data_IF_930280133996
#
_entry.id   IF_930280133996
#
_cell.length_a   1.000
_cell.length_b   1.000
_cell.length_c   1.000
_cell.angle_alpha   90.00
_cell.angle_beta   90.00
_cell.angle_gamma   90.00
#
_symmetry.space_group_name_H-M   'P 1'
#
loop_
_entity.id
_entity.type
_entity.pdbx_description
1 polymer ?
#
# COMPACT_ATOMS: atom_id res chain seq x y z
N UNK A 1 -4.04 9.72 -40.24
CA UNK A 1 -3.82 10.92 -39.49
C UNK A 1 -2.61 11.91 -39.59
N UNK A 2 -2.82 13.19 -39.60
CA UNK A 2 -1.46 14.03 -40.32
C UNK A 2 -0.67 14.33 -39.22
N UNK A 3 0.73 13.96 -39.55
CA UNK A 3 1.94 14.01 -38.80
C UNK A 3 1.89 15.23 -37.80
N UNK A 4 1.91 16.40 -38.76
CA UNK A 4 1.54 18.02 -37.60
C UNK A 4 -0.04 17.97 -36.48
N UNK A 5 -0.71 17.07 -37.10
CA UNK A 5 -1.65 16.88 -35.97
C UNK A 5 -1.29 15.97 -34.31
N UNK A 6 -0.61 14.78 -34.58
CA UNK A 6 0.61 14.28 -33.98
C UNK A 6 0.67 14.49 -33.07
N UNK A 7 2.01 15.87 -33.38
CA UNK A 7 2.78 16.24 -32.80
C UNK A 7 2.22 17.33 -32.02
N UNK A 8 1.23 18.11 -32.48
CA UNK A 8 0.47 19.02 -31.57
C UNK A 8 -0.24 18.24 -30.69
N UNK A 9 -0.92 17.61 -31.12
CA UNK A 9 -1.66 16.18 -29.84
C UNK A 9 -0.58 15.92 -28.87
N UNK A 10 0.57 15.36 -28.61
CA UNK A 10 1.39 15.28 -28.47
C UNK A 10 1.79 16.01 -27.59
N UNK A 11 2.40 17.44 -28.27
CA UNK A 11 2.76 18.14 -27.17
C UNK A 11 1.88 19.05 -25.84
N UNK A 12 0.06 18.99 -26.53
CA UNK A 12 -0.63 19.52 -25.62
C UNK A 12 -1.00 18.26 -24.43
N UNK A 13 -0.72 17.12 -24.86
CA UNK A 13 -0.85 16.30 -23.36
C UNK A 13 0.55 15.94 -22.70
N UNK A 14 1.91 16.65 -23.30
CA UNK A 14 3.19 16.36 -22.42
C UNK A 14 2.89 17.33 -21.28
N UNK A 15 2.41 18.63 -22.07
CA UNK A 15 2.11 19.91 -21.37
C UNK A 15 1.05 19.89 -20.61
N UNK A 16 -0.24 19.20 -20.92
CA UNK A 16 -1.28 19.32 -19.66
C UNK A 16 -0.97 18.15 -18.81
N UNK A 17 -0.72 16.81 -19.08
CA UNK A 17 -0.07 16.02 -17.53
C UNK A 17 1.27 16.37 -16.84
N UNK A 18 1.80 17.12 -17.37
CA UNK A 18 3.42 17.79 -16.80
C UNK A 18 3.10 18.56 -15.57
N UNK A 19 1.94 19.55 -15.37
CA UNK A 19 1.50 20.63 -14.49
C UNK A 19 0.79 19.56 -13.31
N UNK A 20 0.09 18.19 -13.86
CA UNK A 20 -0.11 17.04 -12.82
C UNK A 20 0.82 16.47 -11.80
N UNK A 21 1.43 15.76 -12.96
CA UNK A 21 2.87 15.30 -12.19
C UNK A 21 3.79 16.32 -11.24
N UNK A 22 4.01 17.91 -11.71
CA UNK A 22 4.79 18.57 -11.29
C UNK A 22 3.79 18.44 -9.52
N UNK A 23 2.46 18.76 -9.89
CA UNK A 23 1.99 18.67 -8.72
C UNK A 23 2.03 18.12 -7.49
N UNK A 24 1.96 16.72 -7.79
CA UNK A 24 2.16 15.47 -7.60
C UNK A 24 3.45 15.47 -6.91
N UNK A 25 4.79 15.90 -7.58
CA UNK A 25 6.05 15.47 -7.28
C UNK A 25 6.30 16.73 -6.05
N UNK A 26 5.85 17.93 -6.22
CA UNK A 26 5.28 18.99 -5.31
C UNK A 26 5.06 18.73 -4.24
N UNK A 27 4.00 17.94 -4.06
CA UNK A 27 2.95 17.56 -3.16
C UNK A 27 3.82 16.55 -2.60
N UNK A 28 4.41 14.92 -3.45
CA UNK A 28 5.91 14.53 -2.32
C UNK A 28 6.53 15.03 -1.53
N UNK A 29 7.63 16.09 -1.86
CA UNK A 29 8.88 16.63 -1.31
C UNK A 29 7.70 17.41 -0.62
N UNK A 30 6.86 17.90 -0.57
CA UNK A 30 6.23 19.13 0.55
C UNK A 30 5.99 17.52 1.96
N UNK A 31 5.47 17.23 1.40
CA UNK A 31 4.61 15.91 2.80
C UNK A 31 5.65 15.19 3.70
N UNK A 32 7.03 14.55 2.71
CA UNK A 32 8.25 14.69 3.29
C UNK A 32 8.83 15.44 4.37
N UNK A 33 8.80 16.93 4.24
CA UNK A 33 9.16 18.29 5.37
C UNK A 33 8.25 17.85 6.10
N UNK A 34 6.90 18.25 5.52
CA UNK A 34 5.77 18.25 6.73
C UNK A 34 5.62 17.31 7.75
N UNK A 35 6.02 16.10 7.47
CA UNK A 35 5.89 14.76 8.18
C UNK A 35 7.12 14.68 8.69
N UNK A 36 8.36 15.64 8.60
CA UNK A 36 9.91 15.39 9.92
C UNK A 36 10.26 14.41 9.47
N UNK A 37 10.75 14.01 8.05
CA UNK A 37 11.99 12.83 7.37
C UNK A 37 12.89 12.83 8.02
N UNK A 38 12.91 11.07 8.95
CA UNK A 38 13.84 10.83 10.06
C UNK A 38 14.67 9.53 9.47
N UNK A 39 16.11 9.63 9.20
CA UNK A 39 16.54 8.30 9.14
C UNK A 39 17.48 7.94 10.47
N UNK A 40 17.44 6.52 9.84
CA UNK A 40 17.83 5.50 11.33
C UNK A 40 16.33 4.97 12.10
N UNK A 41 15.57 5.28 11.96
CA UNK A 41 14.44 4.78 12.88
C UNK A 41 13.83 3.49 12.37
N UNK A 42 13.31 2.64 13.12
CA UNK A 42 12.41 1.58 12.57
C UNK A 42 12.98 0.39 12.16
N UNK A 43 12.47 0.06 11.35
CA UNK A 43 13.33 -1.36 10.26
C UNK A 43 14.73 -0.78 9.71
N UNK A 44 15.19 0.34 9.75
CA UNK A 44 16.37 0.62 9.08
C UNK A 44 17.90 0.51 10.05
N UNK A 45 16.97 0.02 11.47
CA UNK A 45 18.17 -0.52 12.37
C UNK A 45 18.60 -2.09 11.49
N UNK A 46 17.41 -2.93 10.96
CA UNK A 46 18.16 -3.80 10.26
C UNK A 46 18.26 -4.01 8.96
N UNK A 47 17.72 -2.91 8.00
CA UNK A 47 18.36 -3.03 6.18
C UNK A 47 19.48 -2.07 6.12
N UNK A 48 19.74 -1.08 6.85
CA UNK A 48 20.91 -0.06 6.70
C UNK A 48 21.96 -0.73 6.95
N UNK A 49 22.13 -1.54 8.06
CA UNK A 49 23.56 -2.31 8.22
C UNK A 49 23.84 -3.68 6.63
N UNK A 50 22.72 -4.02 6.75
CA UNK A 50 22.49 -4.93 5.76
C UNK A 50 23.30 -4.53 3.93
N UNK A 51 22.88 -3.04 4.15
CA UNK A 51 23.04 -2.30 2.17
C UNK A 51 23.91 -1.81 2.78
N UNK A 52 24.81 -1.47 3.57
CA UNK A 52 26.55 -1.08 4.42
C UNK A 52 27.64 -2.29 4.11
N UNK A 53 26.43 -3.89 4.05
CA UNK A 53 27.39 -4.74 3.88
C UNK A 53 27.47 -5.40 2.72
N UNK A 54 26.16 -5.31 1.85
CA UNK A 54 26.16 -5.32 0.18
C UNK A 54 27.57 -4.59 -0.33
N UNK A 55 27.43 -3.20 0.00
CA UNK A 55 28.56 -2.26 -0.73
C UNK A 55 29.87 -2.34 -0.41
N UNK A 56 30.48 -2.59 0.95
CA UNK A 56 31.53 -2.67 1.39
C UNK A 56 32.18 -3.88 1.98
N UNK A 57 31.34 -4.68 2.17
CA UNK A 57 31.88 -6.50 2.26
C UNK A 57 32.32 -5.88 3.92
N UNK A 58 31.92 -5.34 4.74
CA UNK A 58 32.03 -5.34 6.15
C UNK A 58 30.89 -5.78 6.75
N UNK A 59 31.38 -6.15 8.10
CA UNK A 59 30.20 -7.04 9.02
C UNK A 59 29.96 -8.44 8.88
N UNK A 60 30.93 -9.15 7.99
CA UNK A 60 30.76 -10.51 7.74
C UNK A 60 30.74 -11.40 8.98
N UNK A 61 30.57 -11.72 10.04
CA UNK A 61 30.18 -12.21 11.86
C UNK A 61 28.98 -11.60 12.54
N UNK A 62 28.11 -10.08 11.81
CA UNK A 62 27.13 -9.64 12.73
C UNK A 62 25.92 -10.09 12.53
N UNK A 63 25.44 -10.93 14.10
CA UNK A 63 24.60 -11.26 14.32
C UNK A 63 22.92 -11.63 13.32
N UNK A 64 23.14 -9.75 13.22
CA UNK A 64 21.93 -8.95 12.32
C UNK A 64 22.03 -9.79 10.42
N UNK A 65 23.03 -9.91 10.46
CA UNK A 65 23.18 -10.62 9.22
C UNK A 65 22.83 -12.11 8.76
N UNK A 66 23.05 -12.66 10.03
CA UNK A 66 22.74 -14.24 10.00
C UNK A 66 20.68 -14.19 9.95
N UNK A 67 20.12 -13.12 10.55
CA UNK A 67 18.94 -12.94 10.85
C UNK A 67 18.41 -12.62 9.70
N UNK A 68 19.27 -11.68 8.90
CA UNK A 68 18.46 -11.04 7.25
C UNK A 68 18.59 -11.99 6.35
N UNK A 69 19.87 -12.90 6.47
CA UNK A 69 19.39 -13.87 5.36
C UNK A 69 18.21 -14.76 4.81
N UNK A 70 17.25 -14.90 6.00
CA UNK A 70 16.28 -15.35 5.47
C UNK A 70 15.17 -14.28 4.94
N UNK A 71 15.38 -12.99 4.82
CA UNK A 71 14.60 -11.71 4.03
C UNK A 71 14.46 -11.81 2.75
N UNK A 72 13.45 -12.96 1.83
CA UNK A 72 13.62 -12.88 0.70
C UNK A 72 12.84 -11.57 0.09
N UNK A 73 13.61 -10.44 -0.07
CA UNK A 73 13.31 -9.29 -1.04
C UNK A 73 14.11 -8.94 -2.09
N UNK A 74 13.59 -9.02 -3.27
CA UNK A 74 13.97 -7.99 -4.33
C UNK A 74 14.69 -7.05 -4.52
N UNK A 75 13.96 -6.62 -3.56
CA UNK A 75 14.05 -4.42 -2.69
C UNK A 75 16.25 -4.67 -2.52
N UNK A 76 16.32 -5.73 -1.82
CA UNK A 76 18.15 -5.46 -1.75
C UNK A 76 18.80 -5.63 -2.87
N UNK A 77 18.33 -6.23 -4.03
CA UNK A 77 19.29 -6.43 -5.28
C UNK A 77 19.11 -5.12 -5.83
N UNK A 78 18.13 -4.49 -6.06
CA UNK A 78 17.96 -3.19 -6.56
C UNK A 78 18.54 -2.27 -5.87
N UNK A 79 18.14 -2.08 -4.67
CA UNK A 79 18.81 -0.94 -3.80
C UNK A 79 20.04 -0.74 -3.50
N UNK A 80 20.74 -2.33 -3.07
CA UNK A 80 22.10 -2.34 -3.20
C UNK A 80 22.98 -1.97 -4.16
N UNK A 81 22.54 -1.73 -5.17
CA UNK A 81 22.89 -1.68 -6.37
C UNK A 81 22.96 0.12 -6.95
N UNK A 82 21.58 0.86 -6.72
CA UNK A 82 21.68 2.24 -6.41
C UNK A 82 22.37 2.67 -5.28
N UNK A 83 22.73 1.95 -4.07
CA UNK A 83 23.35 2.35 -2.57
C UNK A 83 24.88 2.76 -3.10
N UNK A 84 25.44 2.29 -4.40
CA UNK A 84 26.98 1.94 -4.70
C UNK A 84 27.22 3.39 -5.16
N UNK A 85 26.08 4.70 -5.87
CA UNK A 85 25.98 5.34 -6.57
C UNK A 85 26.11 6.84 -5.59
N UNK A 86 25.36 6.54 -4.36
CA UNK A 86 24.83 7.67 -3.37
C UNK A 86 25.36 6.85 -2.25
N UNK A 87 25.32 8.22 -1.10
CA UNK A 87 25.62 8.29 0.23
C UNK A 87 24.01 7.90 1.02
N UNK A 88 23.91 7.13 1.67
CA UNK A 88 22.69 6.13 2.54
C UNK A 88 21.79 7.33 2.74
N UNK A 89 21.70 8.30 3.24
CA UNK A 89 20.73 9.53 3.37
C UNK A 89 20.40 9.77 2.44
N UNK A 90 21.07 10.24 1.21
CA UNK A 90 20.70 10.77 -0.18
C UNK A 90 19.86 9.40 -1.03
N UNK A 91 20.16 8.06 -1.06
CA UNK A 91 19.58 7.24 -1.30
C UNK A 91 18.61 6.67 -0.97
N UNK A 92 18.01 6.87 0.26
CA UNK A 92 16.97 6.82 1.32
C UNK A 92 15.67 7.77 1.24
N UNK A 93 16.19 9.15 1.40
CA UNK A 93 15.23 9.76 0.89
C UNK A 93 15.37 9.97 -0.34
N UNK A 94 15.59 9.82 -1.07
CA UNK A 94 15.45 10.06 -2.61
C UNK A 94 14.21 8.63 -3.03
N UNK A 95 13.96 7.38 -2.28
CA UNK A 95 13.56 6.17 -2.35
C UNK A 95 12.63 6.63 -1.59
N UNK A 96 12.20 7.56 -1.06
CA UNK A 96 11.70 8.35 -0.16
C UNK A 96 10.51 9.40 -0.77
N UNK A 97 11.23 9.98 -1.18
CA UNK A 97 10.44 10.78 -2.52
C UNK A 97 9.76 10.46 -3.47
N UNK A 98 10.60 9.65 -3.95
CA UNK A 98 10.16 8.40 -5.28
C UNK A 98 8.77 7.55 -4.75
N UNK A 99 8.93 6.74 -3.54
CA UNK A 99 7.87 6.04 -3.28
C UNK A 99 6.35 6.78 -2.43
N UNK A 100 6.49 8.23 -2.10
CA UNK A 100 5.15 9.12 -2.24
C UNK A 100 4.54 9.80 -3.20
N UNK A 101 5.71 9.98 -4.50
CA UNK A 101 5.38 10.24 -5.55
C UNK A 101 4.45 9.01 -6.14
N UNK A 102 4.74 8.31 -6.33
CA UNK A 102 4.62 6.65 -6.73
C UNK A 102 2.98 6.70 -5.99
N UNK A 103 2.95 6.62 -4.78
CA UNK A 103 2.07 6.80 -3.75
C UNK A 103 0.60 7.91 -4.47
N UNK A 104 0.68 9.39 -4.63
CA UNK A 104 -0.26 10.23 -4.94
C UNK A 104 -0.28 9.58 -6.56
N UNK A 105 0.33 9.18 -7.49
CA UNK A 105 0.17 9.08 -8.75
C UNK A 105 -0.90 7.60 -8.93
N UNK A 106 -0.90 6.95 -7.62
CA UNK A 106 -1.74 5.63 -7.17
C UNK A 106 -2.94 6.36 -6.82
N UNK A 107 -2.89 7.00 -5.61
CA UNK A 107 -4.64 7.45 -5.40
C UNK A 107 -5.21 8.61 -6.59
N UNK A 108 -4.01 9.30 -7.31
CA UNK A 108 -4.64 10.26 -8.24
C UNK A 108 -5.81 9.64 -9.42
N UNK A 109 -4.81 8.06 -9.81
CA UNK A 109 -5.69 7.61 -10.92
C UNK A 109 -6.53 6.42 -10.35
N UNK A 110 -6.55 6.00 -9.00
CA UNK A 110 -7.53 5.47 -7.85
C UNK A 110 -9.12 6.00 -8.10
N UNK A 111 -8.31 7.32 -7.52
CA UNK A 111 -9.73 9.01 -7.74
C UNK A 111 -10.17 8.80 -9.09
N UNK A 112 -9.12 8.80 -9.85
CA UNK A 112 -9.89 9.43 -11.50
C UNK A 112 -11.24 8.25 -12.05
N UNK A 113 -11.24 6.84 -11.57
CA UNK A 113 -11.92 6.13 -11.38
C UNK A 113 -13.51 6.40 -11.32
N UNK A 114 -13.76 7.32 -10.19
CA UNK A 114 -14.61 7.63 -9.46
C UNK A 114 -15.12 9.15 -9.98
N UNK A 115 -14.06 9.81 -9.96
CA UNK A 115 -14.49 11.76 -10.29
C UNK A 115 -13.74 12.43 -11.73
N UNK A 116 -14.64 12.98 -12.10
CA UNK A 116 -14.67 13.44 -13.90
C UNK A 116 -14.04 14.65 -13.71
N UNK A 117 -13.43 14.89 -14.52
CA UNK A 117 -12.03 16.16 -14.86
C UNK A 117 -10.74 15.60 -14.75
N UNK A 118 -9.71 16.77 -14.99
CA UNK A 118 -8.58 16.39 -14.95
C UNK A 118 -7.84 17.08 -13.59
N UNK A 119 -7.87 17.72 -13.34
CA UNK A 119 -7.78 18.21 -11.98
C UNK A 119 -8.61 18.10 -10.44
N UNK A 120 -9.63 17.31 -11.02
CA UNK A 120 -10.28 17.23 -9.60
C UNK A 120 -9.83 16.22 -8.59
N UNK A 121 -9.51 15.20 -9.63
CA UNK A 121 -8.69 14.04 -8.47
C UNK A 121 -7.57 14.26 -7.75
N UNK A 122 -6.64 15.74 -8.17
CA UNK A 122 -5.39 16.09 -7.43
C UNK A 122 -6.16 16.83 -5.34
N UNK A 123 -7.58 16.97 -5.97
CA UNK A 123 -7.91 17.38 -4.33
C UNK A 123 -8.38 16.47 -3.81
N UNK A 124 -8.14 14.81 -4.02
CA UNK A 124 -8.13 14.26 -3.04
C UNK A 124 -6.74 13.99 -2.60
N UNK A 125 -5.51 14.00 -2.75
CA UNK A 125 -4.22 14.20 -2.47
C UNK A 125 -4.13 14.85 -1.09
N UNK A 126 -4.94 16.00 -1.08
CA UNK A 126 -5.04 16.53 0.00
C UNK A 126 -5.06 16.07 1.60
N UNK A 127 -5.86 14.67 1.31
CA UNK A 127 -6.49 14.12 2.15
C UNK A 127 -5.50 12.89 2.60
N UNK A 128 -3.75 13.28 2.11
CA UNK A 128 -3.18 12.00 2.47
C UNK A 128 -1.51 12.90 2.66
N UNK A 129 -2.13 14.21 3.13
CA UNK A 129 -0.38 14.98 3.22
C UNK A 129 -0.01 14.40 4.78
N UNK A 130 -0.75 13.93 5.60
CA UNK A 130 -0.50 13.24 6.44
C UNK A 130 -0.76 11.93 7.29
N UNK A 131 0.28 11.19 7.45
CA UNK A 131 -0.23 9.66 8.16
C UNK A 131 -1.46 9.37 8.55
N UNK A 132 -2.22 8.60 8.53
CA UNK A 132 -3.60 8.38 9.52
C UNK A 132 -3.54 7.17 9.88
N UNK A 133 -3.69 6.97 11.26
CA UNK A 133 -3.72 6.00 11.68
C UNK A 133 -4.88 5.23 11.39
N UNK A 134 -4.65 3.59 12.08
CA UNK A 134 -5.87 2.74 11.78
C UNK A 134 -5.96 2.08 12.97
N UNK A 135 -6.25 0.93 13.14
CA UNK A 135 -6.34 -0.11 13.82
C UNK A 135 -5.18 -0.70 14.29
N UNK A 136 -4.58 -0.83 15.29
CA UNK A 136 -3.64 -0.86 15.73
C UNK A 136 -2.30 -0.08 15.37
N UNK A 137 -2.60 0.93 15.44
CA UNK A 137 -1.63 2.23 15.31
C UNK A 137 -0.75 2.13 13.72
N UNK A 138 -1.24 1.54 13.09
CA UNK A 138 -0.72 1.19 11.62
C UNK A 138 -1.23 2.64 10.58
N UNK A 139 -0.56 2.81 10.32
CA UNK A 139 -0.26 4.08 9.13
C UNK A 139 -1.10 4.09 7.52
N UNK A 140 -1.40 4.55 7.20
CA UNK A 140 -1.75 4.34 5.65
C UNK A 140 -0.91 4.54 5.10
N UNK A 141 0.25 5.26 5.27
CA UNK A 141 1.70 5.10 4.10
C UNK A 141 2.78 5.85 5.42
N UNK A 142 4.01 5.78 5.41
CA UNK A 142 4.99 5.85 6.60
C UNK A 142 5.50 7.10 5.57
N UNK A 143 5.19 8.35 5.79
CA UNK A 143 5.69 9.94 5.16
C UNK A 143 7.10 9.86 6.05
N UNK A 144 7.35 10.14 7.21
CA UNK A 144 8.21 10.54 8.20
C UNK A 144 9.43 9.26 7.85
N UNK A 145 9.54 7.86 7.20
CA UNK A 145 10.82 7.50 7.11
C UNK A 145 10.53 6.53 5.94
N UNK A 146 11.17 6.10 5.25
CA UNK A 146 11.63 5.06 4.33
C UNK A 146 11.61 3.57 4.60
N UNK A 147 10.29 2.99 4.51
CA UNK A 147 10.34 1.34 4.53
C UNK A 147 10.28 0.68 2.76
N UNK A 148 10.44 -0.33 2.84
CA UNK A 148 10.37 -1.44 1.77
C UNK A 148 8.92 -1.30 1.29
N UNK A 149 8.20 -1.17 2.24
CA UNK A 149 6.40 -1.04 2.12
C UNK A 149 6.40 -0.01 1.18
N UNK A 150 6.89 0.74 1.18
CA UNK A 150 6.66 2.19 0.74
C UNK A 150 6.47 2.21 -0.45
N UNK A 151 7.17 1.52 -1.55
CA UNK A 151 7.47 1.26 -2.78
C UNK A 151 6.49 0.20 -3.24
N UNK A 152 6.17 -1.07 -2.20
CA UNK A 152 4.69 -1.80 -2.57
C UNK A 152 3.56 -1.68 -2.76
N UNK A 153 3.52 -0.96 -1.67
CA UNK A 153 1.89 0.11 -1.35
C UNK A 153 1.11 0.69 -2.64
N UNK A 154 2.23 1.67 -3.34
CA UNK A 154 1.60 1.93 -4.80
C UNK A 154 1.41 1.14 -5.44
N UNK A 155 2.31 0.25 -5.93
CA UNK A 155 1.65 -0.86 -6.83
C UNK A 155 0.44 -1.79 -6.58
N UNK A 156 -0.04 -1.56 -5.44
CA UNK A 156 -0.58 -2.68 -5.30
C UNK A 156 -2.55 -1.23 -5.35
N UNK A 157 -2.23 -0.60 -4.44
CA UNK A 157 -2.69 0.36 -5.36
C UNK A 157 -3.74 1.14 -6.49
N UNK A 158 -2.16 1.17 -7.21
CA UNK A 158 -2.34 0.73 -8.58
C UNK A 158 -3.41 0.29 -9.06
N UNK A 159 -2.59 -1.57 -8.86
CA UNK A 159 -3.33 -2.73 -9.32
C UNK A 159 -4.72 -2.75 -8.86
N UNK A 160 -5.10 -2.30 -7.73
CA UNK A 160 -6.55 -1.89 -7.55
C UNK A 160 -7.44 -1.30 -8.82
N UNK A 161 -6.62 -0.19 -8.27
CA UNK A 161 -7.33 1.33 -9.99
C UNK A 161 -7.41 0.48 -11.33
N UNK A 162 -6.43 -0.81 -11.84
CA UNK A 162 -6.25 -1.48 -12.67
C UNK A 162 -7.14 -2.12 -12.80
N UNK A 163 -7.92 -2.95 -11.97
CA UNK A 163 -8.62 -3.44 -11.89
C UNK A 163 -10.47 -3.31 -11.57
N UNK A 164 -10.33 -2.26 -11.60
CA UNK A 164 -11.78 -1.18 -11.89
C UNK A 164 -11.92 -0.73 -12.71
N UNK A 165 -10.86 -0.41 -13.90
CA UNK A 165 -11.05 -0.06 -15.20
C UNK A 165 -10.63 -1.56 -15.66
N UNK A 166 -10.71 -2.46 -15.30
CA UNK A 166 -11.06 -4.18 -16.35
C UNK A 166 -9.40 -4.13 -16.81
N UNK A 167 -8.93 -3.98 -16.81
CA UNK A 167 -7.12 -3.86 -16.88
C UNK A 167 -6.36 -4.82 -16.00
N UNK A 168 -6.56 -6.04 -16.34
CA UNK A 168 -6.70 -7.11 -15.15
C UNK A 168 -5.41 -7.87 -15.09
N UNK A 169 -4.85 -7.72 -16.56
CA UNK A 169 -3.17 -7.96 -16.78
C UNK A 169 -2.26 -7.05 -16.08
N UNK A 170 -2.01 -5.91 -16.34
CA UNK A 170 -1.61 -4.32 -15.53
C UNK A 170 -2.08 -4.61 -14.01
N UNK A 171 -2.68 -5.06 -13.57
CA UNK A 171 -3.53 -5.79 -12.13
C UNK A 171 -2.37 -6.77 -11.46
N UNK A 172 -2.42 -7.80 -12.35
CA UNK A 172 -1.59 -9.01 -11.76
C UNK A 172 0.07 -8.49 -11.79
N UNK A 173 0.35 -8.29 -13.04
CA UNK A 173 1.92 -7.71 -12.88
C UNK A 173 2.06 -6.53 -11.65
N UNK A 174 1.01 -5.91 -11.37
CA UNK A 174 2.07 -4.42 -10.13
C UNK A 174 1.40 -5.51 -9.20
N UNK A 175 0.64 -6.32 -9.06
CA UNK A 175 0.62 -6.70 -7.84
C UNK A 175 1.57 -7.69 -7.36
N UNK A 176 2.22 -8.43 -8.47
CA UNK A 176 3.38 -9.48 -8.36
C UNK A 176 4.78 -8.93 -8.32
N UNK A 177 5.02 -7.69 -9.09
CA UNK A 177 5.95 -6.94 -8.58
C UNK A 177 6.10 -6.25 -7.22
N UNK A 178 4.66 -5.70 -6.54
CA UNK A 178 4.58 -5.49 -4.91
C UNK A 178 5.08 -6.76 -4.20
N UNK A 179 4.51 -7.68 -4.62
CA UNK A 179 4.73 -8.89 -3.99
C UNK A 179 5.90 -9.23 -3.72
N UNK A 180 6.98 -9.20 -5.21
CA UNK A 180 8.65 -9.17 -5.16
C UNK A 180 9.10 -8.30 -4.02
N UNK A 181 8.72 -7.07 -4.07
CA UNK A 181 9.56 -6.09 -3.45
C UNK A 181 8.85 -6.46 -1.76
N UNK A 182 7.48 -6.73 -1.36
CA UNK A 182 7.31 -7.12 0.23
C UNK A 182 6.43 -8.07 0.30
N UNK A 183 6.93 -9.56 0.41
CA UNK A 183 6.03 -10.29 0.54
C UNK A 183 4.99 -10.40 1.14
N UNK A 184 5.07 -9.44 2.39
CA UNK A 184 3.69 -9.66 3.60
C UNK A 184 2.59 -9.17 3.20
N UNK A 185 2.87 -7.47 2.93
CA UNK A 185 2.27 -6.85 2.17
C UNK A 185 1.44 -7.73 0.66
N UNK A 186 2.25 -8.41 0.26
CA UNK A 186 1.52 -8.89 -1.31
C UNK A 186 1.04 -9.97 -1.55
N UNK A 187 1.18 -10.72 -0.09
CA UNK A 187 0.16 -12.25 0.18
C UNK A 187 -0.99 -12.18 0.33
N UNK A 188 -1.69 -10.78 0.88
CA UNK A 188 -2.61 -10.42 0.79
C UNK A 188 -3.61 -10.36 -0.62
N UNK A 189 -2.75 -9.73 -1.69
CA UNK A 189 -2.96 -8.97 -3.08
C UNK A 189 -2.74 -10.44 -3.76
N UNK A 190 -2.24 -11.70 -3.57
CA UNK A 190 -1.99 -13.03 -3.97
C UNK A 190 -3.46 -13.51 -3.63
N UNK A 191 -3.61 -13.82 -2.85
CA UNK A 191 -4.60 -14.33 -1.88
C UNK A 191 -6.07 -13.34 -2.96
N UNK A 192 -6.27 -12.70 -2.67
CA UNK A 192 -7.03 -11.59 -3.86
C UNK A 192 -7.35 -12.10 -4.80
N UNK A 193 -6.56 -11.79 -5.83
CA UNK A 193 -6.31 -11.93 -7.21
C UNK A 193 -6.71 -13.68 -7.80
N UNK A 194 -5.92 -14.56 -6.89
CA UNK A 194 -5.79 -15.87 -7.00
C UNK A 194 -7.63 -16.08 -6.70
N UNK A 195 -7.88 -15.89 -5.87
CA UNK A 195 -9.24 -16.32 -5.13
C UNK A 195 -10.22 -15.35 -6.89
N UNK A 196 -10.45 -14.42 -6.83
CA UNK A 196 -10.98 -13.61 -7.64
C UNK A 196 -10.91 -14.45 -9.33
N UNK A 197 -9.47 -14.72 -9.57
CA UNK A 197 -9.16 -16.02 -10.89
C UNK A 197 -9.72 -16.96 -10.92
N UNK A 198 -10.35 -17.86 -9.99
CA UNK A 198 -10.50 -18.76 -9.90
C UNK A 198 -12.28 -18.55 -9.08
N UNK A 199 -12.54 -17.83 -8.77
CA UNK A 199 -14.36 -17.60 -9.06
C UNK A 199 -14.94 -17.36 -10.37
N UNK A 200 -14.35 -16.50 -10.65
CA UNK A 200 -14.35 -15.90 -12.83
C UNK A 200 -14.37 -16.96 -13.32
N UNK A 201 -13.10 -18.21 -13.24
CA UNK A 201 -13.23 -19.45 -14.17
C UNK A 201 -14.58 -20.15 -13.87
N UNK A 202 -14.83 -20.70 -12.51
CA UNK A 202 -16.30 -21.11 -12.32
C UNK A 202 -17.05 -20.69 -13.12
N UNK A 203 -17.45 -19.31 -13.18
CA UNK A 203 -18.37 -18.16 -13.34
C UNK A 203 -18.68 -18.52 -15.10
N UNK A 204 -17.87 -18.35 -15.32
CA UNK A 204 -17.68 -17.95 -17.02
C UNK A 204 -17.20 -18.67 -18.03
N UNK A 205 -16.41 -19.99 -17.06
CA UNK A 205 -16.14 -21.10 -18.12
C UNK A 205 -15.24 -20.81 -19.04
N UNK A 206 -14.61 -19.32 -18.96
CA UNK A 206 -14.01 -18.35 -20.50
C UNK A 206 -12.80 -17.55 -19.55
N UNK A 207 -12.33 -17.80 -18.31
CA UNK A 207 -11.09 -17.24 -17.95
C UNK A 207 -10.02 -17.90 -18.86
N UNK A 208 -9.58 -16.61 -19.52
CA UNK A 208 -8.05 -17.23 -20.31
C UNK A 208 -7.08 -17.51 -19.52
N UNK A 209 -6.60 -18.77 -19.86
CA UNK A 209 -5.60 -19.55 -19.54
C UNK A 209 -4.22 -18.32 -18.90
N UNK A 210 -4.03 -16.97 -20.31
CA UNK A 210 -3.65 -16.47 -19.87
C UNK A 210 -3.49 -15.59 -18.66
N UNK A 211 -4.45 -15.45 -17.69
CA UNK A 211 -4.54 -14.40 -16.68
C UNK A 211 -3.65 -15.71 -15.65
N UNK A 212 -4.03 -16.91 -15.52
CA UNK A 212 -2.94 -17.89 -14.29
C UNK A 212 -1.62 -17.64 -15.16
N UNK A 213 -1.48 -18.20 -16.29
CA UNK A 213 -0.03 -17.51 -16.82
C UNK A 213 0.76 -16.30 -15.93
N UNK A 214 0.30 -15.61 -16.46
CA UNK A 214 0.55 -14.01 -15.71
C UNK A 214 0.69 -14.21 -14.00
N UNK A 215 -0.07 -14.68 -13.88
CA UNK A 215 -0.29 -14.33 -11.84
C UNK A 215 0.68 -15.58 -11.69
N UNK A 216 1.13 -16.76 -12.43
CA UNK A 216 1.98 -17.69 -12.01
C UNK A 216 3.38 -17.19 -12.17
N UNK A 217 3.24 -16.67 -13.13
CA UNK A 217 5.12 -16.04 -13.58
C UNK A 217 5.31 -14.65 -12.77
N UNK A 218 4.31 -14.05 -12.70
CA UNK A 218 4.90 -12.89 -11.36
C UNK A 218 4.70 -13.01 -10.12
N UNK A 219 4.06 -14.05 -9.41
CA UNK A 219 3.98 -14.17 -8.11
C UNK A 219 4.91 -15.57 -7.56
N UNK A 220 5.16 -16.39 -8.36
CA UNK A 220 5.77 -17.60 -8.60
C UNK A 220 7.25 -17.56 -8.35
N UNK A 221 7.70 -16.80 -8.43
CA UNK A 221 9.11 -16.74 -8.88
C UNK A 221 10.02 -16.02 -6.90
N UNK A 222 8.96 -15.28 -6.07
CA UNK A 222 9.46 -14.92 -4.76
C UNK A 222 8.85 -16.21 -3.84
N UNK A 223 8.04 -16.91 -3.98
CA UNK A 223 7.68 -18.09 -3.60
C UNK A 223 8.36 -19.54 -3.61
N UNK A 224 8.69 -19.37 -5.32
CA UNK A 224 10.20 -20.56 -5.44
C UNK A 224 11.33 -20.18 -4.65
N UNK A 225 11.82 -18.79 -4.71
CA UNK A 225 13.15 -18.46 -3.86
C UNK A 225 12.93 -18.96 -2.52
N UNK A 226 11.82 -18.26 -1.76
CA UNK A 226 11.37 -18.73 -0.45
C UNK A 226 11.02 -20.15 0.08
N UNK A 227 10.54 -20.35 -0.91
CA UNK A 227 10.06 -22.35 0.04
C UNK A 227 11.17 -22.99 -0.66
N UNK A 228 11.64 -22.92 -1.46
CA UNK A 228 12.96 -24.34 -2.24
C UNK A 228 14.49 -23.69 -1.69
N UNK A 229 14.78 -22.19 -1.90
CA UNK A 229 16.31 -21.65 -1.92
C UNK A 229 16.44 -21.42 -0.48
N UNK A 230 15.17 -20.19 0.02
CA UNK A 230 15.90 -20.18 1.75
C UNK A 230 15.82 -20.75 2.80
N UNK A 231 14.99 -22.15 2.08
CA UNK A 231 14.59 -23.11 3.14
C UNK A 231 15.65 -23.99 3.05
N UNK A 232 16.56 -24.35 1.88
CA UNK A 232 17.70 -25.55 1.53
C UNK A 232 19.15 -24.79 1.87
N UNK A 233 19.19 -23.27 2.08
CA UNK A 233 20.40 -22.55 2.34
C UNK A 233 20.31 -22.21 3.76
N UNK A 234 18.98 -22.02 4.54
CA UNK A 234 19.03 -21.59 6.11
C UNK A 234 18.37 -22.42 6.69
N UNK A 235 17.67 -23.61 6.52
CA UNK A 235 17.44 -24.60 7.04
C UNK A 235 15.81 -24.26 8.23
N UNK A 236 15.62 -23.23 7.57
CA UNK A 236 14.09 -22.76 8.37
C UNK A 236 13.14 -23.61 7.85
N UNK A 237 12.70 -24.07 8.91
CA UNK A 237 11.36 -24.96 8.80
C UNK A 237 10.00 -24.15 8.43
N UNK A 238 9.41 -24.31 7.73
CA UNK A 238 8.36 -23.87 7.41
C UNK A 238 7.45 -22.94 7.65
N UNK A 239 7.26 -23.78 8.98
CA UNK A 239 6.06 -23.32 9.77
C UNK A 239 6.78 -23.58 11.50
N UNK A 240 8.24 -23.65 12.07
CA UNK A 240 9.09 -23.49 13.30
C UNK A 240 8.72 -21.71 13.34
N UNK A 241 7.84 -21.36 14.91
CA UNK A 241 7.93 -20.05 15.36
C UNK A 241 9.61 -20.33 15.64
N UNK A 242 10.39 -19.20 15.47
CA UNK A 242 11.72 -18.72 16.21
C UNK A 242 11.24 -18.31 17.52
N UNK A 243 11.39 -19.34 18.48
CA UNK A 243 10.98 -18.67 20.07
C UNK A 243 11.82 -17.80 20.64
N UNK A 244 13.33 -17.66 19.91
CA UNK A 244 14.05 -16.44 20.43
C UNK A 244 13.81 -15.25 19.75
N UNK A 245 13.53 -15.18 18.62
CA UNK A 245 12.98 -13.89 17.98
C UNK A 245 11.67 -13.53 18.83
N UNK A 246 10.70 -14.50 18.67
CA UNK A 246 9.48 -14.16 19.35
C UNK A 246 9.17 -13.85 20.66
N UNK A 247 10.50 -14.46 21.65
CA UNK A 247 10.58 -13.70 22.93
C UNK A 247 11.76 -12.61 22.88
N UNK A 248 12.33 -12.02 21.88
CA UNK A 248 12.93 -10.22 21.62
C UNK A 248 11.73 -9.84 20.82
N UNK A 249 10.78 -10.37 20.46
CA UNK A 249 9.94 -9.67 19.61
C UNK A 249 8.84 -9.09 21.16
N UNK A 250 8.56 -9.87 21.79
CA UNK A 250 7.33 -10.11 22.76
C UNK A 250 7.98 -9.28 23.73
N UNK A 251 9.70 -9.25 24.26
CA UNK A 251 9.85 -8.23 24.99
C UNK A 251 10.06 -6.58 24.86
N UNK A 252 10.44 -6.30 23.38
CA UNK A 252 10.22 -5.26 22.62
C UNK A 252 8.69 -4.81 22.44
N UNK A 253 8.21 -6.20 22.35
CA UNK A 253 6.47 -5.31 21.87
C UNK A 253 5.27 -4.92 23.20
N UNK A 254 6.14 -5.37 24.51
CA UNK A 254 5.51 -5.08 26.00
C UNK A 254 5.70 -3.68 26.20
N UNK A 255 6.92 -2.84 25.28
CA UNK A 255 7.14 -1.45 25.68
C UNK A 255 6.34 -0.34 24.18
N UNK A 256 6.02 -1.57 22.75
CA UNK A 256 5.11 -0.50 21.89
C UNK A 256 3.88 -0.95 22.40
N UNK A 257 2.92 -1.69 23.42
CA UNK A 257 1.71 -1.90 24.16
C UNK A 257 1.42 -1.27 25.14
N UNK A 258 2.95 -0.69 25.50
CA UNK A 258 2.76 0.50 26.93
C UNK A 258 2.38 1.62 26.18
N UNK A 259 2.11 1.70 24.94
CA UNK A 259 1.71 2.71 24.29
C UNK A 259 -0.01 2.72 25.30
N UNK A 260 -0.26 3.76 26.23
CA UNK A 260 -1.10 4.35 27.20
C UNK A 260 -2.12 3.58 26.95
N UNK A 261 -3.09 2.57 27.02
CA UNK A 261 -3.96 2.21 26.82
C UNK A 261 -5.27 2.94 26.30
N UNK A 262 -5.05 4.08 26.74
CA UNK A 262 -5.93 5.80 26.21
C UNK A 262 -5.71 5.61 24.99
N UNK A 263 -4.57 5.80 24.48
CA UNK A 263 -4.22 6.19 23.19
C UNK A 263 -4.17 5.55 22.37
N UNK A 264 -4.19 3.72 22.46
CA UNK A 264 -4.76 3.21 21.77
C UNK A 264 -5.82 2.72 21.80
N UNK A 265 -7.19 3.11 22.61
CA UNK A 265 -8.52 3.28 22.53
C UNK A 265 -8.92 4.32 21.27
N UNK A 266 -8.11 5.40 21.71
CA UNK A 266 -8.60 6.87 20.80
C UNK A 266 -8.49 6.55 19.40
N UNK A 267 -7.17 6.08 19.22
CA UNK A 267 -6.71 5.72 17.57
C UNK A 267 -8.02 4.68 17.16
N UNK A 268 -8.60 3.37 17.76
CA UNK A 268 -9.94 2.92 17.69
C UNK A 268 -10.77 3.72 17.21
N UNK A 269 -11.04 4.01 18.43
CA UNK A 269 -12.64 5.52 18.47
C UNK A 269 -12.52 5.80 16.50
N UNK A 270 -11.56 6.59 16.77
CA UNK A 270 -11.15 7.91 15.27
C UNK A 270 -11.37 6.48 14.33
N UNK A 271 -10.67 5.63 14.20
CA UNK A 271 -10.30 4.80 13.35
C UNK A 271 -12.35 4.15 12.60
N UNK A 272 -12.88 3.74 13.54
CA UNK A 272 -13.95 3.61 14.12
C UNK A 272 -15.06 4.62 13.07
N UNK A 273 -14.90 5.95 13.58
CA UNK A 273 -15.67 6.70 13.14
C UNK A 273 -15.33 7.47 11.71
N UNK A 274 -13.79 7.00 11.11
CA UNK A 274 -13.46 7.09 10.08
C UNK A 274 -13.98 6.42 9.08
N UNK A 275 -13.92 4.86 9.61
CA UNK A 275 -14.62 3.39 8.84
C UNK A 275 -16.03 3.85 8.83
N UNK A 276 -16.90 4.33 9.59
CA UNK A 276 -18.37 4.85 9.53
C UNK A 276 -18.53 5.37 8.10
N UNK A 277 -17.95 6.74 8.31
CA UNK A 277 -18.04 7.75 7.60
C UNK A 277 -17.90 7.16 6.62
N UNK A 278 -16.42 6.37 5.76
CA UNK A 278 -15.68 5.91 5.16
C UNK A 278 -16.86 4.76 4.03
N UNK A 279 -17.28 3.94 4.54
CA UNK A 279 -18.12 3.49 4.17
C UNK A 279 -19.69 3.60 3.82
N UNK A 280 -20.45 4.77 4.32
CA UNK A 280 -21.09 5.89 3.87
C UNK A 280 -20.93 6.60 2.74
N UNK A 281 -20.03 7.45 2.42
CA UNK A 281 -19.09 7.83 1.23
C UNK A 281 -19.01 6.85 0.45
N UNK A 282 -18.70 5.93 0.62
CA UNK A 282 -18.37 4.83 -0.49
C UNK A 282 -19.84 4.62 -1.18
N UNK A 283 -20.96 4.20 -0.41
CA UNK A 283 -22.49 3.94 -0.55
C UNK A 283 -23.06 4.93 -1.47
N UNK A 284 -22.68 6.69 -0.82
CA UNK A 284 -23.54 7.56 -1.81
C UNK A 284 -22.61 7.74 -3.41
N UNK A 285 -21.32 7.69 -3.06
CA UNK A 285 -20.53 7.68 -4.28
C UNK A 285 -20.65 6.68 -5.50
N UNK A 286 -20.91 5.56 -4.23
CA UNK A 286 -21.16 4.20 -5.93
C UNK A 286 -23.06 3.97 -6.11
N UNK A 287 -23.99 4.99 -5.05
CA UNK A 287 -24.90 5.09 -5.67
C UNK A 287 -25.56 6.20 -6.85
N UNK A 288 -24.66 6.90 -6.98
CA UNK A 288 -24.70 8.46 -7.46
C UNK A 288 -24.48 7.94 -9.29
N UNK A 289 -25.57 8.97 -9.90
CA UNK A 289 -25.56 8.86 -11.35
C UNK A 289 -24.40 9.31 -11.90
N UNK A 290 -23.11 9.71 -11.09
CA UNK A 290 -22.05 10.67 -11.97
C UNK A 290 -20.95 10.03 -11.97
N UNK A 291 -21.02 8.36 -11.76
CA UNK A 291 -19.76 7.51 -11.97
C UNK A 291 -19.02 7.94 -13.48
N UNK A 292 -18.32 8.54 -13.34
CA UNK A 292 -17.19 8.10 -15.02
C UNK A 292 -17.93 6.96 -15.78
N UNK A 293 -17.67 5.67 -14.64
CA UNK A 293 -17.31 4.35 -15.19
C UNK A 293 -18.56 3.72 -14.99
N UNK A 294 -19.87 4.16 -15.92
CA UNK A 294 -21.41 3.65 -15.52
C UNK A 294 -21.04 2.54 -15.98
N UNK A 295 -20.86 1.90 -17.04
CA UNK A 295 -20.77 0.92 -17.50
C UNK A 295 -20.57 -0.69 -16.78
N UNK A 296 -19.83 -0.02 -15.81
CA UNK A 296 -19.36 -1.00 -14.70
C UNK A 296 -19.54 -0.96 -13.27
N UNK A 297 -20.00 -0.56 -13.26
CA UNK A 297 -20.78 0.21 -11.42
C UNK A 297 -21.16 -0.77 -10.78
N UNK A 298 -21.74 -2.00 -11.06
CA UNK A 298 -21.93 -2.96 -9.98
C UNK A 298 -20.59 -4.27 -10.43
N UNK A 299 -19.50 -4.15 -11.11
CA UNK A 299 -18.45 -5.02 -11.20
C UNK A 299 -17.38 -4.18 -10.19
N UNK A 300 -17.41 -2.85 -10.62
CA UNK A 300 -16.66 -1.58 -9.01
C UNK A 300 -17.62 -2.23 -7.39
N UNK A 301 -18.85 -2.25 -7.42
CA UNK A 301 -19.34 -2.51 -6.61
C UNK A 301 -18.95 -3.48 -5.62
N UNK A 302 -19.05 -5.06 -6.60
CA UNK A 302 -18.78 -6.11 -6.23
C UNK A 302 -17.49 -6.51 -5.53
N UNK A 303 -16.20 -5.64 -6.70
CA UNK A 303 -14.94 -5.87 -6.16
C UNK A 303 -14.41 -5.11 -4.70
N UNK A 304 -15.30 -3.95 -4.57
CA UNK A 304 -15.14 -3.17 -3.50
C UNK A 304 -15.40 -3.95 -2.30
N UNK A 305 -16.96 -4.64 -2.53
CA UNK A 305 -17.69 -5.19 -1.61
C UNK A 305 -16.52 -6.46 -0.88
N UNK A 306 -15.93 -7.07 -1.83
CA UNK A 306 -14.99 -7.86 -1.38
C UNK A 306 -13.60 -7.57 -0.75
N UNK A 307 -13.32 -6.47 -1.11
CA UNK A 307 -11.90 -5.78 -0.42
C UNK A 307 -12.27 -5.64 0.88
N UNK A 308 -13.56 -4.98 1.50
CA UNK A 308 -13.92 -4.83 2.11
C UNK A 308 -14.27 -6.41 3.15
N UNK A 309 -14.73 -7.13 2.50
CA UNK A 309 -15.52 -8.36 3.25
C UNK A 309 -14.10 -9.36 3.39
N UNK A 310 -12.79 -9.17 2.40
CA UNK A 310 -11.50 -10.20 3.26
C UNK A 310 -10.57 -9.33 4.22
N UNK A 311 -11.29 -7.78 4.18
CA UNK A 311 -10.44 -7.31 5.37
C UNK A 311 -10.83 -7.42 6.69
N UNK A 312 -12.49 -7.56 6.61
CA UNK A 312 -13.23 -7.65 7.87
C UNK A 312 -12.60 -9.49 7.98
N UNK A 313 -12.88 -10.01 7.82
CA UNK A 313 -12.52 -11.33 7.61
C UNK A 313 -11.28 -11.51 8.34
N UNK A 314 -9.86 -10.99 7.49
CA UNK A 314 -8.39 -10.51 8.18
C UNK A 314 -8.46 -10.69 9.28
N UNK A 315 -9.24 -9.41 9.94
CA UNK A 315 -9.27 -8.26 11.33
C UNK A 315 -10.12 -9.49 12.31
N UNK A 316 -11.20 -9.86 11.92
CA UNK A 316 -11.65 -10.88 12.40
C UNK A 316 -10.86 -12.44 12.65
N UNK A 317 -10.15 -12.93 12.13
CA UNK A 317 -9.02 -14.10 11.95
C UNK A 317 -8.15 -13.83 12.44
N UNK A 318 -7.39 -12.76 12.94
CA UNK A 318 -6.43 -12.08 13.59
C UNK A 318 -6.49 -11.63 15.11
N UNK A 319 -7.89 -11.32 15.28
CA UNK A 319 -8.55 -11.02 16.36
C UNK A 319 -8.59 -12.76 17.27
N UNK A 320 -9.35 -13.58 16.23
CA UNK A 320 -9.27 -15.25 16.64
C UNK A 320 -7.97 -15.68 17.21
N UNK A 321 -7.06 -15.50 16.02
CA UNK A 321 -5.44 -15.90 15.96
C UNK A 321 -5.32 -15.38 17.62
N UNK A 322 -5.17 -14.39 17.87
CA UNK A 322 -4.89 -13.83 19.10
C UNK A 322 -5.33 -14.21 20.72
N UNK A 323 -6.55 -14.71 20.25
CA UNK A 323 -7.09 -15.09 21.61
C UNK A 323 -6.94 -16.63 21.98
N UNK A 324 -6.84 -17.23 20.95
CA UNK A 324 -7.08 -18.43 20.73
C UNK A 324 -5.77 -19.39 20.56
N UNK A 325 -4.44 -18.56 19.41
CA UNK A 325 -3.26 -19.07 18.98
C UNK A 325 -2.34 -18.38 19.68
N UNK A 326 -1.09 -18.95 19.95
CA UNK A 326 0.54 -19.10 20.67
C UNK A 326 0.72 -17.86 19.08
N UNK A 327 0.24 -17.44 17.92
CA UNK A 327 1.03 -16.41 17.06
C UNK A 327 1.71 -15.65 17.10
N UNK A 328 3.06 -15.73 16.82
CA UNK A 328 3.91 -14.80 16.56
C UNK A 328 3.17 -13.05 16.04
N UNK A 329 3.29 -12.18 17.43
CA UNK A 329 2.62 -11.11 17.82
C UNK A 329 2.84 -10.04 16.25
N UNK A 330 4.27 -10.16 15.34
CA UNK A 330 4.63 -9.42 14.25
C UNK A 330 3.68 -10.65 12.96
N UNK A 331 3.37 -11.43 13.00
CA UNK A 331 2.36 -12.33 11.95
C UNK A 331 1.06 -12.13 12.42
N UNK A 332 0.69 -11.11 13.39
CA UNK A 332 -0.73 -10.59 13.69
C UNK A 332 -0.94 -9.19 13.10
N UNK A 333 0.04 -8.20 13.65
CA UNK A 333 0.08 -7.50 13.37
C UNK A 333 0.23 -7.04 11.08
N UNK A 334 1.04 -8.51 10.79
CA UNK A 334 0.97 -7.97 9.56
C UNK A 334 -0.19 -8.66 8.98
N UNK A 335 -1.16 -9.24 9.45
CA UNK A 335 -2.62 -9.48 8.75
C UNK A 335 -3.16 -8.28 8.91
N UNK A 336 -3.20 -7.74 10.16
CA UNK A 336 -4.21 -5.97 10.14
C UNK A 336 -3.39 -5.03 9.39
N UNK A 337 -2.38 -5.11 8.80
CA UNK A 337 -1.65 -4.36 8.14
C UNK A 337 -2.42 -4.11 6.52
N UNK A 338 -3.15 -5.38 6.58
CA UNK A 338 -4.49 -5.16 5.43
C UNK A 338 -5.69 -4.04 5.46
N UNK A 339 -5.85 -4.13 7.03
CA UNK A 339 -6.91 -2.56 7.07
C UNK A 339 -6.56 -1.56 6.70
N UNK A 340 -4.70 -1.46 6.22
CA UNK A 340 -4.41 0.35 5.39
C UNK A 340 -5.13 0.31 4.38
N UNK A 341 -5.54 -0.62 3.45
CA UNK A 341 -5.96 -0.56 2.08
C UNK A 341 -7.38 -0.19 2.66
N UNK A 342 -8.47 -0.60 3.43
CA UNK A 342 -9.45 -0.03 4.14
C UNK A 342 -9.35 1.33 4.32
N UNK A 343 -8.43 1.98 4.93
CA UNK A 343 -8.26 3.48 5.26
C UNK A 343 -7.94 4.10 4.13
N UNK A 344 -7.40 3.97 2.83
CA UNK A 344 -6.99 4.44 1.77
C UNK A 344 -8.40 4.54 1.07
N UNK A 345 -9.03 3.26 0.61
CA UNK A 345 -10.13 3.38 0.14
C UNK A 345 -11.52 4.48 0.59
N UNK A 346 -11.57 4.29 1.91
CA UNK A 346 -12.25 4.96 2.75
C UNK A 346 -11.92 6.77 2.71
N UNK A 347 -10.44 6.93 2.99
CA UNK A 347 -10.21 8.58 2.38
C UNK A 347 -10.50 8.78 1.02
N UNK A 348 -10.00 8.04 0.21
CA UNK A 348 -10.69 8.59 -1.16
C UNK A 348 -11.69 8.74 -1.46
N UNK A 349 -12.89 7.49 -0.77
CA UNK A 349 -14.39 7.78 -1.06
C UNK A 349 -15.03 8.94 -0.33
N UNK A 350 -14.08 9.48 1.12
CA UNK A 350 -14.67 10.91 1.90
C UNK A 350 -13.91 11.84 1.13
N UNK A 351 -13.00 11.89 0.31
CA UNK A 351 -12.38 12.56 -0.19
C UNK A 351 -13.44 12.88 -1.88
N UNK A 352 -13.82 11.94 -2.04
CA UNK A 352 -14.66 11.94 -3.53
C UNK A 352 -16.25 12.93 -3.43
N UNK A 353 -16.49 12.01 -1.98
CA UNK A 353 -17.76 12.57 -1.45
C UNK A 353 -17.86 14.23 -1.10
N UNK A 354 -16.91 14.47 -0.46
CA UNK A 354 -16.81 16.25 0.17
C UNK A 354 -16.99 16.96 -1.35
N UNK A 355 -15.50 16.60 -2.49
CA UNK A 355 -15.52 16.66 -3.55
C UNK A 355 -16.98 17.12 -4.14
N UNK A 356 -17.44 16.52 -4.44
CA UNK A 356 -18.84 16.31 -5.00
C UNK A 356 -20.07 17.00 -4.56
N UNK A 357 -19.72 17.14 -3.09
CA UNK A 357 -20.95 17.58 -2.03
C UNK A 357 -20.77 18.92 -2.10
N UNK A 358 -19.00 19.20 -2.00
CA UNK A 358 -19.01 20.76 -1.89
C UNK A 358 -19.71 21.83 -2.13
N UNK A 359 -20.16 22.68 -1.31
CA UNK A 359 -20.87 23.70 -1.33
C UNK A 359 -20.32 25.16 -1.06
N UNK A 360 -19.87 25.89 -1.77
CA UNK A 360 -18.94 26.71 -1.21
C UNK A 360 -19.63 28.05 -0.45
N UNK A 361 -21.06 28.30 0.06
CA UNK A 361 -21.53 28.51 0.83
C UNK A 361 -21.86 28.22 2.35
N UNK A 362 -21.47 27.19 2.39
CA UNK A 362 -22.13 25.91 3.17
C UNK A 362 -20.56 25.79 4.20
N UNK A 363 -20.15 26.42 5.57
CA UNK A 363 -19.02 26.40 6.24
C UNK A 363 -19.06 24.98 6.55
N UNK A 364 -19.69 24.51 7.41
CA UNK A 364 -20.02 22.48 7.67
C UNK A 364 -18.80 22.05 6.73
N UNK A 365 -18.83 22.00 5.22
CA UNK A 365 -17.77 21.64 4.63
C UNK A 365 -16.55 21.65 4.59
N UNK A 366 -16.31 22.66 4.61
CA UNK A 366 -14.98 23.37 5.17
C UNK A 366 -14.58 23.09 6.34
N UNK A 367 -15.30 23.10 7.61
CA UNK A 367 -14.76 22.53 8.26
C UNK A 367 -14.55 20.95 8.90
N UNK A 368 -15.33 20.02 8.02
CA UNK A 368 -15.34 18.73 8.28
C UNK A 368 -13.68 18.16 7.06
N UNK A 369 -13.76 19.55 5.89
CA UNK A 369 -12.71 19.16 4.74
C UNK A 369 -11.27 18.95 5.89
N UNK A 370 -11.27 20.19 6.64
CA UNK A 370 -10.15 20.62 7.52
C UNK A 370 -9.77 19.75 8.12
N UNK A 371 -10.92 19.08 9.14
CA UNK A 371 -11.18 17.79 10.33
C UNK A 371 -10.66 16.62 9.74
N UNK A 372 -10.69 16.49 8.30
CA UNK A 372 -10.41 15.36 7.95
C UNK A 372 -9.05 15.08 7.59
N UNK A 373 -8.29 16.56 7.25
CA UNK A 373 -7.37 16.67 6.79
C UNK A 373 -5.97 16.28 7.59
N UNK A 374 -6.57 17.05 8.61
CA UNK A 374 -5.61 17.59 9.94
C UNK A 374 -5.97 17.00 11.25
N UNK A 375 -7.21 16.00 11.12
CA UNK A 375 -7.80 14.57 12.49
C UNK A 375 -7.55 13.77 11.63
#
# INVERSE_FOLDING_TARGET
MNEKVFIKLLGYYIKEYSLVFTIIFLSAVFSIFYNNYRLGINDHIIYLPYLEHIKNGTFANDDILKIFNGRASFFFLYFGWLYKFLSIGAATLSLQVYSIFLYYISIYFFAKTFIKGKYTPLLVLLFFLESKATFGFITDFDYSHFLIRNLATPLFISSIAFTLRKKIIPAIVLSGIGFSLHVISGLHFFILYGLYLVYNSIKSKKIEIKYFTIFAITHLPILIYKFFIAKSVYHLPLFTIDYNYFALEKSVLASFLDVNSYTYLISMEFGLVFAVIGVYAMYKVLKSDDMHLHQNKEFIKNFLLYIVAYSIFIIILNHLLLVYLPFAIVLQLQLIRFSKFLLILNSVFIAVFVIKHYDRNNIFWWILTIALIFG
#
